data_IF_707093071030
#
_entry.id   IF_707093071030
#
_cell.length_a   1.000
_cell.length_b   1.000
_cell.length_c   1.000
_cell.angle_alpha   90.00
_cell.angle_beta   90.00
_cell.angle_gamma   90.00
#
_symmetry.space_group_name_H-M   'P 1'
#
loop_
_entity.id
_entity.type
_entity.pdbx_description
1 polymer ?
#
# COMPACT_ATOMS: atom_id res chain seq x y z
N UNK A 1 -11.53 -13.07 5.88
CA UNK A 1 -12.54 -12.14 5.91
C UNK A 1 -12.53 -11.98 4.13
N UNK A 2 -13.46 -12.30 3.10
CA UNK A 2 -13.43 -12.20 1.75
C UNK A 2 -14.16 -11.00 1.30
N UNK A 3 -14.00 -9.59 0.80
CA UNK A 3 -14.54 -9.14 -0.41
C UNK A 3 -15.06 -8.07 0.56
N UNK A 4 -15.21 -7.47 1.82
CA UNK A 4 -15.70 -6.56 2.26
C UNK A 4 -15.37 -5.24 0.91
N UNK A 5 -16.63 -4.60 0.29
CA UNK A 5 -16.33 -3.40 -0.36
C UNK A 5 -16.36 -2.19 0.16
N UNK A 6 -14.92 -2.19 0.69
CA UNK A 6 -15.02 -0.73 1.54
C UNK A 6 -14.99 0.37 1.23
N UNK A 7 -15.91 1.38 1.25
CA UNK A 7 -15.90 2.40 1.57
C UNK A 7 -15.03 3.53 1.85
N UNK A 8 -14.90 4.64 0.85
CA UNK A 8 -13.63 5.55 1.59
C UNK A 8 -14.10 5.85 2.74
N UNK A 9 -14.96 6.19 3.56
CA UNK A 9 -15.31 6.53 4.42
C UNK A 9 -14.94 5.34 5.86
N UNK A 10 -14.81 4.39 5.30
CA UNK A 10 -14.76 2.92 6.56
C UNK A 10 -13.68 3.16 6.59
N UNK A 11 -12.65 3.34 5.19
CA UNK A 11 -11.43 2.37 5.35
C UNK A 11 -10.76 3.98 6.19
N UNK A 12 -11.19 5.59 5.96
CA UNK A 12 -10.96 6.38 7.35
C UNK A 12 -10.95 6.20 8.41
N UNK A 13 -12.55 5.79 8.48
CA UNK A 13 -12.62 5.53 10.22
C UNK A 13 -12.30 3.97 10.73
N UNK A 14 -11.94 2.66 9.98
CA UNK A 14 -11.00 1.79 9.97
C UNK A 14 -9.63 2.77 10.84
N UNK A 15 -9.07 3.47 10.06
CA UNK A 15 -7.44 3.96 10.27
C UNK A 15 -7.61 4.81 11.32
N UNK A 16 -8.52 6.06 11.84
CA UNK A 16 -9.09 6.74 12.93
C UNK A 16 -8.40 5.91 14.07
N UNK A 17 -8.88 4.26 14.32
CA UNK A 17 -8.80 3.50 15.09
C UNK A 17 -7.17 3.27 15.93
N UNK A 18 -6.16 3.84 14.93
CA UNK A 18 -4.64 3.52 15.15
C UNK A 18 -3.95 4.90 14.80
N UNK A 19 -4.00 5.61 13.76
CA UNK A 19 -3.74 6.79 13.57
C UNK A 19 -4.74 8.21 14.13
N UNK A 20 -4.17 8.87 14.76
CA UNK A 20 -4.30 10.30 15.57
C UNK A 20 -4.34 11.09 14.34
N UNK A 21 -5.41 11.70 13.99
CA UNK A 21 -5.17 12.72 13.45
C UNK A 21 -4.87 12.76 11.32
N UNK A 22 -4.24 12.92 10.28
CA UNK A 22 -3.76 12.59 9.37
C UNK A 22 -4.86 12.91 8.44
N UNK A 23 -5.66 13.26 8.80
CA UNK A 23 -7.03 13.39 8.15
C UNK A 23 -6.84 13.36 6.33
N UNK A 24 -5.81 14.35 5.80
CA UNK A 24 -5.91 13.82 4.22
C UNK A 24 -4.66 12.72 3.35
N UNK A 25 -4.18 12.51 4.65
CA UNK A 25 -3.14 11.52 3.90
C UNK A 25 -4.36 10.13 4.21
N UNK A 26 -5.07 10.11 5.35
CA UNK A 26 -5.89 8.90 5.45
C UNK A 26 -7.24 9.24 4.28
N UNK A 27 -7.23 9.85 3.67
CA UNK A 27 -8.18 10.28 2.60
C UNK A 27 -7.57 10.01 1.51
N UNK A 28 -6.35 10.15 0.95
CA UNK A 28 -5.45 10.00 -0.02
C UNK A 28 -5.39 8.76 -0.22
N UNK A 29 -5.06 7.89 0.78
CA UNK A 29 -5.25 6.49 0.23
C UNK A 29 -6.57 5.63 0.83
N UNK A 30 -7.77 6.23 0.96
CA UNK A 30 -9.13 5.76 1.22
C UNK A 30 -9.53 5.43 -0.39
N UNK A 31 -9.09 6.55 -0.80
CA UNK A 31 -9.50 7.05 -2.19
C UNK A 31 -8.50 5.98 -3.41
N UNK A 32 -7.06 5.77 -3.20
CA UNK A 32 -6.85 5.30 -3.95
C UNK A 32 -6.89 3.41 -3.69
N UNK A 33 -7.16 2.96 -2.67
CA UNK A 33 -7.56 1.66 -3.10
C UNK A 33 -9.25 1.46 -3.77
N UNK A 34 -10.35 2.32 -2.75
CA UNK A 34 -11.08 2.53 -3.87
C UNK A 34 -10.71 2.72 -5.30
N UNK A 35 -10.16 3.13 -5.89
CA UNK A 35 -9.88 3.35 -6.95
C UNK A 35 -9.29 2.28 -7.70
N UNK A 36 -8.51 1.17 -6.70
CA UNK A 36 -8.57 0.12 -6.85
C UNK A 36 -9.73 -0.94 -7.19
N UNK A 37 -10.39 -1.02 -6.36
CA UNK A 37 -12.15 -2.05 -6.51
C UNK A 37 -12.58 -1.24 -7.88
N UNK A 38 -12.40 -0.06 -7.99
CA UNK A 38 -12.95 0.41 -9.31
C UNK A 38 -12.56 -0.06 -10.17
N UNK A 39 -11.36 0.00 -10.52
CA UNK A 39 -10.58 -0.59 -11.36
C UNK A 39 -10.75 -2.24 -11.98
N UNK A 40 -10.97 -3.04 -11.04
CA UNK A 40 -11.56 -4.40 -11.21
C UNK A 40 -12.72 -4.97 -11.77
N UNK A 41 -13.73 -3.46 -12.25
CA UNK A 41 -15.19 -3.29 -12.52
C UNK A 41 -15.04 -2.55 -13.80
N UNK A 42 -13.62 -2.18 -14.33
CA UNK A 42 -13.88 -1.86 -15.55
C UNK A 42 -13.70 -3.11 -16.59
N UNK A 43 -14.35 -2.69 -17.89
CA UNK A 43 -13.96 -3.74 -19.00
C UNK A 43 -12.46 -3.81 -19.31
N UNK A 44 -12.17 -5.44 -19.59
CA UNK A 44 -10.32 -5.46 -19.57
C UNK A 44 -9.89 -4.51 -20.63
N UNK A 45 -10.46 -3.91 -21.65
CA UNK A 45 -9.65 -2.76 -22.31
C UNK A 45 -8.98 -1.67 -21.54
N UNK A 46 -10.09 -1.13 -21.04
CA UNK A 46 -10.35 0.00 -20.38
C UNK A 46 -9.37 -0.33 -19.22
N UNK A 47 -9.32 -1.27 -18.65
CA UNK A 47 -8.41 -1.89 -16.92
C UNK A 47 -7.74 -1.99 -17.27
N UNK A 48 -6.99 -2.36 -18.44
CA UNK A 48 -5.77 -1.78 -18.84
C UNK A 48 -4.56 -0.99 -18.88
N UNK A 49 -5.79 0.10 -19.49
CA UNK A 49 -5.63 1.76 -19.34
C UNK A 49 -5.16 2.54 -18.04
N UNK A 50 -6.10 1.83 -16.92
CA UNK A 50 -5.87 2.50 -15.78
C UNK A 50 -5.13 2.22 -14.86
N UNK A 51 -3.86 2.99 -14.80
CA UNK A 51 -2.81 2.98 -14.07
C UNK A 51 -2.96 3.17 -12.61
N UNK A 52 -2.51 2.35 -11.56
CA UNK A 52 -2.32 2.43 -10.22
C UNK A 52 -1.97 3.81 -9.61
N UNK A 53 -2.49 4.89 -8.65
CA UNK A 53 -2.27 6.03 -8.09
C UNK A 53 -1.59 5.74 -6.86
N UNK A 54 -0.53 5.95 -7.06
CA UNK A 54 0.75 6.42 -6.42
C UNK A 54 0.64 7.68 -5.63
N UNK A 55 1.39 7.09 -3.98
CA UNK A 55 1.17 7.87 -3.11
C UNK A 55 2.44 8.49 -2.69
N UNK A 56 3.07 9.92 -2.80
CA UNK A 56 4.21 10.66 -2.18
C UNK A 56 3.32 11.10 -0.57
N UNK A 57 4.22 10.58 0.16
CA UNK A 57 3.69 11.21 2.23
C UNK A 57 4.85 11.86 2.00
N UNK A 58 4.51 13.54 2.21
CA UNK A 58 5.53 14.26 2.56
C UNK A 58 5.39 14.52 4.35
N UNK A 59 6.33 14.44 5.19
CA UNK A 59 6.25 14.98 6.88
C UNK A 59 6.93 14.25 7.72
N UNK A 60 7.81 15.19 8.79
CA UNK A 60 8.53 14.69 9.55
C UNK A 60 8.48 13.22 9.64
N UNK A 61 9.77 12.74 10.69
CA UNK A 61 9.67 11.25 11.42
C UNK A 61 8.68 11.40 12.29
N UNK A 62 8.25 10.13 13.17
CA UNK A 62 7.24 10.03 13.73
C UNK A 62 5.81 10.05 13.49
N UNK A 63 5.48 10.63 12.72
CA UNK A 63 3.61 11.26 12.43
C UNK A 63 2.97 10.10 12.06
N UNK A 64 2.99 9.00 11.87
CA UNK A 64 2.68 8.14 11.61
C UNK A 64 2.40 7.59 9.92
N UNK A 65 3.32 7.57 9.17
CA UNK A 65 3.41 7.82 7.78
C UNK A 65 3.46 6.04 6.62
N UNK A 66 4.54 5.69 7.92
CA UNK A 66 4.88 4.30 7.77
C UNK A 66 3.51 3.50 8.30
N UNK A 67 2.80 4.01 9.30
CA UNK A 67 1.67 3.18 10.46
C UNK A 67 0.35 3.29 8.93
N UNK A 68 0.43 4.18 8.39
CA UNK A 68 -1.04 4.50 7.56
C UNK A 68 -0.58 3.35 6.36
N UNK A 69 0.29 3.19 6.07
CA UNK A 69 0.68 2.08 4.42
C UNK A 69 0.73 0.45 5.33
N UNK A 70 1.16 -0.03 6.68
CA UNK A 70 1.13 -0.47 7.28
C UNK A 70 -0.42 -1.12 7.67
N UNK A 71 -1.23 -0.18 8.14
CA UNK A 71 -2.81 -0.49 8.57
C UNK A 71 -3.81 -0.55 7.29
N UNK A 72 -3.17 -0.16 6.14
CA UNK A 72 -3.91 -0.12 5.32
C UNK A 72 -4.02 -1.60 4.12
N UNK A 73 -2.71 -2.01 4.42
CA UNK A 73 -2.34 -3.38 4.18
C UNK A 73 -3.38 -4.24 4.64
N UNK A 74 -2.89 -4.60 5.75
CA UNK A 74 -3.88 -5.15 6.83
C UNK A 74 -5.63 -5.11 6.59
N UNK A 75 -5.53 -3.88 6.39
CA UNK A 75 -7.39 -3.92 6.34
C UNK A 75 -7.87 -4.70 4.66
N UNK A 76 -6.49 -5.00 4.15
CA UNK A 76 -7.16 -4.69 2.56
C UNK A 76 -6.77 -6.58 2.37
N UNK A 77 -5.91 -7.23 3.93
CA UNK A 77 -5.08 -8.24 3.06
C UNK A 77 -4.55 -8.64 2.70
N UNK A 78 -3.16 -7.40 2.44
CA UNK A 78 -2.39 -7.25 0.84
C UNK A 78 -1.46 -7.70 1.46
N UNK A 79 -0.23 -8.17 0.74
CA UNK A 79 1.29 -8.28 1.01
C UNK A 79 1.80 -6.71 1.35
N UNK A 80 2.62 -6.83 2.28
CA UNK A 80 3.76 -5.47 2.81
C UNK A 80 5.05 -5.38 2.82
N UNK A 81 5.53 -4.98 2.60
CA UNK A 81 7.15 -4.60 2.53
C UNK A 81 7.34 -3.12 2.74
N UNK A 82 8.46 -3.43 3.68
CA UNK A 82 8.77 -1.67 4.14
C UNK A 82 10.13 -1.68 3.38
N UNK A 83 10.69 -0.42 2.37
CA UNK A 83 12.21 -0.92 1.95
C UNK A 83 12.35 0.78 1.99
N UNK A 84 13.90 0.90 2.52
CA UNK A 84 14.69 2.19 2.82
C UNK A 84 15.25 2.48 1.32
N UNK A 85 14.89 3.25 0.15
CA UNK A 85 15.57 3.74 -0.59
C UNK A 85 16.73 3.57 -0.95
N UNK A 86 18.03 4.23 0.52
CA UNK A 86 19.32 4.63 -0.04
C UNK A 86 19.78 3.32 0.13
N UNK A 87 19.23 1.81 0.51
CA UNK A 87 19.96 0.69 0.21
C UNK A 87 19.73 0.45 -1.25
N UNK A 88 19.85 0.76 -2.19
CA UNK A 88 19.72 0.89 -3.67
C UNK A 88 20.44 1.76 -4.17
N UNK A 89 21.13 2.88 -3.66
CA UNK A 89 21.82 4.00 -3.85
C UNK A 89 23.33 4.10 -3.01
N UNK A 90 23.78 3.17 -2.30
CA UNK A 90 24.88 2.92 -1.96
C UNK A 90 26.54 3.00 -2.57
N UNK A 91 27.18 3.65 -3.00
CA UNK A 91 28.19 3.66 -3.59
C UNK A 91 29.28 2.65 -2.72
N UNK A 92 29.07 1.19 -3.53
CA UNK A 92 29.70 -0.20 -2.62
C UNK A 92 29.40 -1.26 -3.91
N UNK A 93 30.20 -2.40 -3.83
CA UNK A 93 30.29 -3.17 -4.68
C UNK A 93 29.54 -4.41 -4.50
N UNK A 94 28.02 -3.87 -5.27
CA UNK A 94 27.21 -4.94 -5.93
C UNK A 94 25.80 -4.08 -4.74
N UNK A 95 25.30 -3.33 -4.78
CA UNK A 95 23.94 -2.35 -4.11
C UNK A 95 23.18 -3.58 -4.20
N UNK A 96 22.01 -3.34 -3.03
CA UNK A 96 21.05 -4.56 -3.08
C UNK A 96 20.12 -4.39 -4.81
N UNK A 97 20.12 -5.67 -5.48
CA UNK A 97 19.41 -5.63 -6.80
C UNK A 97 17.64 -4.64 -6.57
N UNK A 98 16.96 -3.76 -7.04
CA UNK A 98 15.88 -3.09 -7.36
C UNK A 98 14.76 -4.45 -7.54
N UNK A 99 15.33 -5.62 -7.83
CA UNK A 99 13.71 -7.06 -8.19
C UNK A 99 14.03 -7.30 -6.79
N UNK A 100 14.80 -7.17 -6.40
CA UNK A 100 14.72 -7.56 -4.53
C UNK A 100 13.24 -7.30 -4.12
N UNK A 101 12.78 -5.81 -4.21
CA UNK A 101 11.67 -5.74 -3.78
C UNK A 101 10.28 -6.49 -3.91
N UNK A 102 10.62 -6.87 -5.36
CA UNK A 102 9.56 -7.57 -5.82
C UNK A 102 9.63 -9.04 -5.04
N UNK A 103 10.47 -9.40 -5.23
CA UNK A 103 10.70 -11.06 -4.64
C UNK A 103 10.32 -10.92 -3.07
N UNK A 104 11.11 -10.19 -2.50
CA UNK A 104 10.22 -9.90 -1.29
C UNK A 104 8.78 -9.78 -1.03
N UNK A 105 8.07 -9.22 -1.34
CA UNK A 105 7.26 -8.90 -1.64
C UNK A 105 6.05 -10.22 -2.09
N UNK A 106 6.74 -10.49 -3.06
CA UNK A 106 6.01 -12.26 -3.98
C UNK A 106 6.31 -13.19 -2.72
N UNK A 107 7.21 -13.45 -2.02
CA UNK A 107 7.65 -14.38 -1.24
C UNK A 107 6.30 -14.14 0.48
N UNK A 108 6.21 -13.33 0.20
CA UNK A 108 5.50 -12.65 1.39
C UNK A 108 4.05 -12.93 0.69
N UNK A 109 3.58 -12.86 -0.01
CA UNK A 109 2.32 -13.06 -0.51
C UNK A 109 1.92 -14.68 -0.51
N UNK A 110 3.01 -15.52 -0.95
CA UNK A 110 2.88 -16.86 -1.06
C UNK A 110 2.62 -17.49 0.47
N UNK A 111 3.65 -16.59 1.51
CA UNK A 111 3.68 -17.37 2.72
C UNK A 111 1.96 -16.75 3.18
N UNK A 112 1.76 -15.81 3.15
CA UNK A 112 0.10 -15.52 3.23
C UNK A 112 -0.76 -16.24 3.16
N UNK A 113 -0.86 -17.21 1.97
CA UNK A 113 -1.85 -18.34 1.35
C UNK A 113 -1.18 -19.71 1.97
N UNK A 114 -0.43 -19.69 2.09
CA UNK A 114 0.39 -21.19 2.82
C UNK A 114 0.60 -21.42 3.97
N UNK A 115 0.07 -20.60 4.51
CA UNK A 115 0.22 -20.63 6.02
C UNK A 115 -1.01 -21.12 6.96
#
# INVERSE_FOLDING_TARGET
>A
MKGRELTPREVVAALDRYIVGQGKAKRAVALAIRDRWRRQRLDPEMRAEVIPKNILMIGPTGVGKTEISRRIAALTDAPFIKVEASKFTEVGYVGRDVESMIRDLTDLAVNMVTA
#
